data_IF_642664747524
#
_entry.id   IF_642664747524
#
_cell.length_a   1.000
_cell.length_b   1.000
_cell.length_c   1.000
_cell.angle_alpha   90.00
_cell.angle_beta   90.00
_cell.angle_gamma   90.00
#
_symmetry.space_group_name_H-M   'P 1'
#
loop_
_entity.id
_entity.type
_entity.pdbx_description
1 polymer ?
#
# COMPACT_ATOMS: atom_id res chain seq x y z
N UNK A 1 -10.01 -49.57 41.17
CA UNK A 1 -9.91 -47.83 41.11
C UNK A 1 -8.93 -46.96 40.47
N UNK A 2 -7.76 -47.23 40.15
CA UNK A 2 -6.96 -46.33 39.65
C UNK A 2 -7.03 -46.48 38.12
N UNK A 3 -7.54 -47.63 37.54
CA UNK A 3 -7.76 -47.61 36.19
C UNK A 3 -9.05 -46.54 35.57
N UNK A 4 -9.93 -46.37 36.62
CA UNK A 4 -11.19 -45.80 35.83
C UNK A 4 -10.95 -44.12 35.91
N UNK A 5 -10.30 -43.71 37.11
CA UNK A 5 -9.92 -42.38 37.47
C UNK A 5 -8.70 -42.06 35.79
N UNK A 6 -8.40 -43.29 35.23
CA UNK A 6 -7.06 -42.93 34.43
C UNK A 6 -7.53 -42.63 32.82
N UNK A 7 -9.08 -43.73 33.09
CA UNK A 7 -10.02 -43.56 31.94
C UNK A 7 -10.98 -42.10 31.51
N UNK A 8 -11.37 -41.52 32.64
CA UNK A 8 -11.93 -40.35 32.96
C UNK A 8 -11.14 -39.23 32.63
N UNK A 9 -9.22 -39.28 32.58
CA UNK A 9 -9.03 -37.87 32.74
C UNK A 9 -8.23 -37.68 31.23
N UNK A 10 -8.12 -39.36 30.42
CA UNK A 10 -7.97 -39.25 28.81
C UNK A 10 -8.86 -38.78 28.26
N UNK A 11 -10.26 -39.32 28.80
CA UNK A 11 -11.76 -39.07 28.01
C UNK A 11 -11.98 -36.98 28.09
N UNK A 12 -11.81 -36.86 29.49
CA UNK A 12 -11.72 -35.44 29.90
C UNK A 12 -10.86 -34.44 29.12
N UNK A 13 -9.30 -34.98 28.94
CA UNK A 13 -8.26 -34.53 27.81
C UNK A 13 -8.82 -34.79 26.28
N UNK A 14 -9.70 -36.10 25.62
CA UNK A 14 -10.02 -35.58 24.41
C UNK A 14 -11.50 -34.51 24.03
N UNK A 15 -12.54 -34.43 25.12
CA UNK A 15 -13.33 -33.38 25.43
C UNK A 15 -13.17 -32.04 25.02
N UNK A 16 -11.86 -31.90 25.42
CA UNK A 16 -11.15 -30.63 25.52
C UNK A 16 -10.67 -29.89 24.31
N UNK A 17 -10.66 -31.17 22.99
CA UNK A 17 -10.25 -30.85 22.12
C UNK A 17 -10.98 -30.98 20.83
N UNK A 18 -12.05 -30.89 21.37
CA UNK A 18 -13.31 -30.75 20.22
C UNK A 18 -14.20 -29.34 19.79
N UNK A 19 -13.94 -28.22 20.19
CA UNK A 19 -14.71 -27.01 19.82
C UNK A 19 -12.96 -26.07 20.05
N UNK A 20 -12.24 -26.13 19.04
CA UNK A 20 -11.55 -25.32 18.19
C UNK A 20 -11.93 -25.44 17.09
N UNK A 21 -13.04 -24.21 16.65
CA UNK A 21 -13.57 -24.30 15.29
C UNK A 21 -12.59 -23.50 14.79
N UNK A 22 -11.16 -24.21 14.02
CA UNK A 22 -10.12 -23.41 13.31
C UNK A 22 -10.53 -23.96 11.69
N UNK A 23 -10.26 -22.21 11.65
CA UNK A 23 -10.64 -22.19 10.01
C UNK A 23 -9.85 -21.37 9.05
N UNK A 24 -9.76 -22.16 8.06
CA UNK A 24 -8.34 -21.90 7.22
C UNK A 24 -9.57 -21.23 5.58
N UNK A 25 -9.12 -19.92 5.57
CA UNK A 25 -9.91 -19.41 4.20
C UNK A 25 -8.89 -19.50 3.41
N UNK A 26 -9.39 -20.03 1.93
CA UNK A 26 -8.80 -19.25 0.69
C UNK A 26 -9.32 -18.24 0.12
N UNK A 27 -8.67 -17.05 -0.26
CA UNK A 27 -9.16 -15.76 -0.69
C UNK A 27 -8.50 -15.34 -2.08
N UNK A 28 -8.85 -14.66 -3.03
CA UNK A 28 -7.80 -13.79 -3.91
C UNK A 28 -8.77 -12.51 -4.79
N UNK A 29 -8.24 -12.18 -5.34
CA UNK A 29 -8.40 -11.16 -6.50
C UNK A 29 -7.51 -11.22 -7.35
N UNK A 30 -8.45 -11.54 -8.76
CA UNK A 30 -7.88 -11.30 -10.21
C UNK A 30 -8.31 -9.93 -10.94
N UNK A 31 -7.47 -8.98 -11.54
CA UNK A 31 -7.64 -8.26 -12.10
C UNK A 31 -6.71 -7.79 -13.31
N UNK A 32 -7.15 -7.86 -14.08
CA UNK A 32 -6.26 -7.85 -15.71
C UNK A 32 -7.25 -6.50 -16.34
N UNK A 33 -6.40 -5.63 -17.29
CA UNK A 33 -7.14 -4.88 -18.25
C UNK A 33 -5.95 -4.55 -19.33
N UNK A 34 -6.95 -3.81 -20.53
CA UNK A 34 -6.10 -3.05 -21.51
C UNK A 34 -5.71 -1.81 -20.99
N UNK A 35 -4.32 -1.32 -21.05
CA UNK A 35 -4.06 0.53 -20.89
C UNK A 35 -3.13 0.49 -21.90
N UNK A 36 -3.50 1.67 -21.99
CA UNK A 36 -3.38 3.17 -22.85
C UNK A 36 -2.36 3.64 -21.61
N UNK A 37 -1.39 4.22 -22.23
CA UNK A 37 -0.14 5.18 -21.79
C UNK A 37 0.41 6.27 -22.54
N UNK A 38 0.70 7.24 -22.86
CA UNK A 38 1.62 7.98 -23.46
C UNK A 38 2.67 8.29 -22.87
N UNK A 39 3.92 9.20 -23.75
CA UNK A 39 5.07 9.91 -22.76
C UNK A 39 5.92 8.97 -22.27
N UNK A 40 5.61 7.43 -22.14
CA UNK A 40 6.62 6.23 -21.84
C UNK A 40 7.54 6.33 -21.65
N UNK A 41 8.21 6.37 -20.91
CA UNK A 41 10.22 6.31 -20.85
C UNK A 41 10.77 4.98 -22.02
N UNK A 42 11.34 5.27 -22.48
CA UNK A 42 12.00 4.24 -23.68
C UNK A 42 12.60 2.77 -23.00
N UNK A 43 12.75 2.00 -23.84
CA UNK A 43 13.03 0.90 -23.12
C UNK A 43 14.66 1.21 -23.51
N UNK A 44 15.54 0.31 -22.21
CA UNK A 44 16.99 1.09 -22.63
C UNK A 44 17.61 1.08 -24.39
N UNK A 45 18.32 2.56 -24.58
CA UNK A 45 18.98 2.00 -25.75
C UNK A 45 18.64 2.78 -26.84
N UNK A 46 16.56 3.28 -26.44
CA UNK A 46 15.55 4.22 -27.30
C UNK A 46 15.89 5.61 -26.75
N UNK A 47 15.78 6.93 -27.61
CA UNK A 47 15.87 8.01 -27.62
C UNK A 47 14.31 8.43 -27.93
N UNK A 48 13.36 8.86 -27.18
CA UNK A 48 12.30 9.86 -27.00
C UNK A 48 10.88 9.65 -26.17
N UNK A 49 9.74 9.43 -26.55
CA UNK A 49 8.56 9.32 -25.81
C UNK A 49 7.77 8.47 -26.78
N UNK A 50 7.24 7.82 -25.93
CA UNK A 50 6.23 6.34 -26.78
C UNK A 50 5.13 6.37 -26.70
N UNK A 51 3.74 6.06 -26.89
CA UNK A 51 2.67 5.34 -26.37
C UNK A 51 3.10 3.77 -26.30
N UNK A 52 2.11 3.46 -25.30
CA UNK A 52 2.30 1.93 -24.83
C UNK A 52 0.61 1.74 -24.94
N UNK A 53 0.30 0.41 -25.53
CA UNK A 53 -0.90 -0.09 -25.10
C UNK A 53 -0.36 -2.07 -24.91
N UNK A 54 -1.06 -1.82 -23.48
CA UNK A 54 -0.77 -3.33 -22.85
C UNK A 54 -1.70 -4.00 -22.17
N UNK A 55 -1.50 -5.43 -22.36
CA UNK A 55 -2.27 -5.85 -21.11
C UNK A 55 -1.66 -5.84 -20.31
N UNK A 56 -2.09 -5.11 -18.47
CA UNK A 56 -1.50 -5.09 -17.47
C UNK A 56 -2.26 -5.62 -16.02
N UNK A 57 -1.97 -5.79 -15.43
CA UNK A 57 -2.25 -6.95 -14.48
C UNK A 57 -2.68 -5.78 -12.94
N UNK A 58 -3.44 -5.74 -11.60
CA UNK A 58 -3.94 -5.30 -10.78
C UNK A 58 -4.14 -3.70 -11.27
N UNK A 59 -4.76 -3.59 -12.13
CA UNK A 59 -4.51 -2.12 -11.85
C UNK A 59 -5.97 -1.02 -11.07
N UNK A 60 -6.77 -1.93 -10.61
CA UNK A 60 -7.26 -1.50 -10.09
C UNK A 60 -7.39 -2.47 -8.09
N UNK A 61 -7.05 -3.25 -8.42
CA UNK A 61 -6.32 -4.07 -6.89
C UNK A 61 -5.38 -5.35 -7.44
N UNK A 62 -4.31 -4.82 -6.79
CA UNK A 62 -3.19 -6.25 -7.25
C UNK A 62 -3.70 -7.19 -7.34
N UNK A 63 -3.13 -8.18 -8.19
CA UNK A 63 -3.76 -9.53 -8.39
C UNK A 63 -3.56 -10.67 -6.95
N UNK A 64 -3.91 -11.33 -6.51
CA UNK A 64 -3.24 -12.17 -5.26
C UNK A 64 -4.35 -13.20 -5.29
N UNK A 65 -4.10 -14.09 -4.28
CA UNK A 65 -4.27 -15.16 -3.31
C UNK A 65 -3.85 -15.29 -2.05
N UNK A 66 -4.22 -15.50 -1.24
CA UNK A 66 -3.99 -16.17 0.35
C UNK A 66 -4.91 -16.95 1.22
N UNK A 67 -3.90 -17.71 1.84
CA UNK A 67 -4.82 -18.65 2.83
C UNK A 67 -4.90 -17.78 4.02
N UNK A 68 -5.57 -17.39 4.96
CA UNK A 68 -5.62 -16.83 6.38
C UNK A 68 -6.70 -18.01 7.38
N UNK A 69 -5.74 -18.20 8.43
CA UNK A 69 -6.30 -18.82 9.60
C UNK A 69 -6.80 -18.20 11.02
N UNK A 70 -7.73 -18.71 11.52
CA UNK A 70 -8.11 -18.26 12.56
C UNK A 70 -8.50 -19.48 13.47
N UNK A 71 -7.77 -20.24 14.93
CA UNK A 71 -8.17 -20.95 15.76
C UNK A 71 -8.32 -20.51 17.44
N UNK A 72 -9.28 -20.68 17.89
CA UNK A 72 -9.87 -20.27 18.99
C UNK A 72 -9.14 -21.08 20.03
N UNK A 73 -8.26 -20.51 21.23
CA UNK A 73 -7.45 -20.67 21.91
C UNK A 73 -8.43 -20.65 23.00
N UNK A 74 -9.71 -20.38 23.27
CA UNK A 74 -10.36 -20.08 24.58
C UNK A 74 -9.91 -18.69 25.25
N UNK A 75 -11.30 -18.79 26.31
CA UNK A 75 -11.02 -16.98 26.55
C UNK A 75 -10.90 -16.07 26.11
N UNK A 76 -11.29 -15.94 25.11
CA UNK A 76 -11.51 -14.96 23.79
C UNK A 76 -10.21 -14.60 23.17
N UNK A 77 -9.21 -15.37 23.21
CA UNK A 77 -7.62 -15.16 22.64
C UNK A 77 -8.04 -16.50 21.89
N UNK A 78 -7.49 -16.02 20.55
CA UNK A 78 -7.34 -16.64 19.07
C UNK A 78 -6.11 -16.48 18.43
N UNK A 79 -5.69 -17.64 17.93
CA UNK A 79 -4.45 -18.00 17.29
C UNK A 79 -4.68 -17.28 15.34
N UNK A 80 -3.94 -16.40 14.98
CA UNK A 80 -4.38 -16.10 13.63
C UNK A 80 -2.98 -15.74 12.60
N UNK A 81 -3.14 -16.26 11.61
CA UNK A 81 -2.35 -16.32 10.60
C UNK A 81 -2.72 -15.64 8.83
N UNK A 82 -1.68 -14.88 8.13
CA UNK A 82 -2.19 -14.73 6.96
C UNK A 82 -0.87 -15.44 6.07
N UNK A 83 -1.20 -15.75 5.02
CA UNK A 83 -0.28 -16.14 3.43
C UNK A 83 -0.52 -15.42 2.67
N UNK A 84 0.08 -14.17 1.97
CA UNK A 84 -0.81 -13.52 0.68
C UNK A 84 0.15 -13.68 -0.10
N UNK A 85 -0.24 -13.76 -1.51
CA UNK A 85 0.91 -13.86 -2.87
C UNK A 85 0.18 -13.01 -3.84
N UNK A 86 1.03 -12.05 -4.26
CA UNK A 86 0.92 -11.28 -5.34
C UNK A 86 1.34 -12.07 -6.71
N UNK A 87 0.27 -11.80 -7.86
CA UNK A 87 1.13 -12.01 -9.02
C UNK A 87 0.63 -11.48 -10.03
N UNK A 88 1.37 -11.87 -10.81
CA UNK A 88 0.81 -10.80 -12.46
C UNK A 88 -0.13 -11.74 -13.37
N UNK A 89 -1.27 -11.43 -13.56
CA UNK A 89 -1.91 -11.91 -14.49
C UNK A 89 -1.38 -12.45 -15.93
N UNK A 90 -0.71 -10.99 -16.74
CA UNK A 90 -0.80 -11.07 -17.63
C UNK A 90 0.50 -12.23 -18.27
N UNK A 91 1.43 -12.29 -17.02
CA UNK A 91 2.17 -12.99 -17.40
C UNK A 91 2.89 -14.70 -16.24
N UNK A 92 2.00 -14.15 -15.26
CA UNK A 92 1.95 -15.29 -14.50
C UNK A 92 3.11 -15.71 -13.41
N UNK A 93 3.83 -14.17 -13.40
CA UNK A 93 5.11 -14.06 -12.34
C UNK A 93 4.60 -14.00 -11.29
N UNK A 94 5.41 -14.08 -10.29
CA UNK A 94 5.10 -13.41 -8.91
C UNK A 94 5.13 -12.19 -8.68
N UNK A 95 4.69 -11.42 -7.98
CA UNK A 95 4.75 -10.18 -7.53
C UNK A 95 5.82 -9.86 -6.61
N UNK A 96 5.82 -8.48 -5.72
CA UNK A 96 6.47 -7.62 -4.66
C UNK A 96 7.77 -8.23 -4.68
N UNK A 97 9.11 -8.45 -6.04
CA UNK A 97 10.14 -8.87 -6.10
C UNK A 97 9.90 -10.24 -5.91
N UNK A 98 9.39 -10.91 -6.66
CA UNK A 98 9.24 -12.61 -6.95
C UNK A 98 8.72 -13.43 -5.42
N UNK A 99 8.53 -12.73 -4.61
CA UNK A 99 8.31 -13.35 -3.64
C UNK A 99 6.91 -13.91 -3.42
N UNK A 100 6.95 -15.82 -3.04
CA UNK A 100 5.93 -16.49 -2.92
C UNK A 100 4.67 -15.55 -1.78
N UNK A 101 4.94 -15.20 -0.77
CA UNK A 101 4.07 -14.48 0.36
C UNK A 101 4.69 -13.26 -0.20
N UNK A 102 5.07 -12.34 -0.77
CA UNK A 102 5.02 -11.25 -0.73
C UNK A 102 4.56 -9.73 -0.58
N UNK A 103 2.87 -10.14 0.05
CA UNK A 103 2.60 -9.06 0.57
C UNK A 103 1.85 -8.97 1.69
N UNK A 104 1.79 -10.25 2.59
CA UNK A 104 1.37 -10.32 3.77
C UNK A 104 2.06 -11.75 4.24
N UNK A 105 2.92 -12.33 4.99
CA UNK A 105 2.90 -13.44 5.93
C UNK A 105 3.69 -13.16 7.08
N UNK A 106 2.46 -13.33 7.83
CA UNK A 106 2.40 -12.96 9.45
C UNK A 106 1.73 -14.27 10.37
N UNK A 107 1.54 -14.24 11.42
CA UNK A 107 1.04 -15.35 12.35
C UNK A 107 0.98 -14.10 14.11
N UNK A 108 0.07 -14.55 14.58
CA UNK A 108 -0.35 -13.81 15.93
C UNK A 108 -1.44 -14.05 17.15
N UNK A 109 -1.69 -13.24 17.32
CA UNK A 109 -2.59 -13.49 18.33
C UNK A 109 -3.71 -12.50 18.27
N UNK A 110 -4.83 -12.88 19.03
CA UNK A 110 -5.97 -11.68 18.37
C UNK A 110 -6.66 -12.16 19.99
N UNK A 111 -7.31 -10.99 20.44
CA UNK A 111 -7.75 -10.73 22.09
C UNK A 111 -9.09 -9.78 22.44
N UNK A 112 -9.60 -9.27 22.82
CA UNK A 112 -10.79 -8.07 22.82
C UNK A 112 -9.73 -6.96 23.49
N UNK A 113 -8.38 -6.83 23.21
CA UNK A 113 -7.65 -6.05 23.49
C UNK A 113 -7.10 -5.56 22.38
N UNK A 114 -7.14 -6.10 21.00
CA UNK A 114 -6.39 -6.00 19.91
C UNK A 114 -6.12 -7.60 19.34
N UNK A 115 -5.18 -6.67 18.46
CA UNK A 115 -4.23 -7.99 17.29
C UNK A 115 -2.71 -7.60 17.74
N UNK A 116 -1.88 -8.65 17.93
CA UNK A 116 -0.72 -8.40 17.91
C UNK A 116 -0.39 -9.74 16.81
N UNK A 117 1.18 -9.37 16.01
CA UNK A 117 1.49 -9.88 14.65
C UNK A 117 2.44 -10.09 14.35
N UNK A 118 3.26 -10.52 14.11
CA UNK A 118 5.19 -11.16 13.77
C UNK A 118 5.12 -11.44 12.34
N UNK A 119 5.90 -10.63 11.32
CA UNK A 119 6.27 -11.13 10.53
C UNK A 119 6.14 -9.96 9.01
N UNK A 120 5.54 -10.22 8.05
CA UNK A 120 5.73 -9.28 7.13
C UNK A 120 4.23 -8.61 6.72
N UNK A 121 3.88 -7.52 7.01
CA UNK A 121 2.82 -6.48 7.15
C UNK A 121 2.80 -5.58 5.92
N UNK A 122 1.37 -5.42 5.76
CA UNK A 122 0.75 -3.92 4.75
C UNK A 122 1.65 -2.77 6.25
N UNK A 123 2.14 -1.56 5.69
CA UNK A 123 2.20 -0.43 6.53
C UNK A 123 0.94 -0.12 6.81
N UNK A 124 0.66 0.20 8.70
CA UNK A 124 -0.34 1.33 8.63
C UNK A 124 -0.23 2.48 7.52
N UNK A 125 0.61 3.36 6.47
CA UNK A 125 -0.10 3.86 5.65
C UNK A 125 -1.07 3.59 4.46
N UNK A 126 -0.49 1.84 4.14
CA UNK A 126 -1.50 1.09 3.87
C UNK A 126 -2.47 1.31 3.64
N UNK A 127 -2.82 0.92 5.27
CA UNK A 127 -4.03 0.98 5.76
C UNK A 127 -4.79 2.08 5.64
N UNK A 128 -4.00 3.39 6.09
CA UNK A 128 -4.80 4.88 6.16
C UNK A 128 -4.83 4.94 4.41
N UNK A 129 -3.96 4.46 3.29
CA UNK A 129 -4.34 4.72 1.98
C UNK A 129 -5.79 4.27 1.35
N UNK A 130 -6.14 3.10 1.91
CA UNK A 130 -7.53 2.25 2.08
C UNK A 130 -8.63 2.99 2.76
N UNK A 131 -8.47 3.41 3.38
CA UNK A 131 -9.64 4.58 4.20
C UNK A 131 -9.60 5.70 3.56
N UNK A 132 -8.51 6.53 2.83
CA UNK A 132 -8.76 8.27 2.96
C UNK A 132 -8.25 8.32 1.09
N UNK A 133 -8.11 7.24 0.71
CA UNK A 133 -7.59 7.43 -1.00
C UNK A 133 -9.12 7.37 -1.78
N UNK A 134 -9.69 8.39 -2.55
CA UNK A 134 -10.49 8.29 -2.94
C UNK A 134 -10.18 6.84 -3.88
N UNK A 135 -9.42 6.69 -4.66
CA UNK A 135 -8.98 5.95 -5.81
C UNK A 135 -8.92 4.12 -4.73
N UNK A 136 -9.06 4.07 -3.53
CA UNK A 136 -8.98 2.79 -2.50
C UNK A 136 -7.36 2.55 -3.10
N UNK A 137 -6.32 3.39 -3.02
CA UNK A 137 -4.84 2.59 -3.44
C UNK A 137 -4.55 1.87 -4.41
N UNK A 138 -5.68 1.82 -5.52
CA UNK A 138 -5.48 1.45 -6.87
C UNK A 138 -4.42 1.37 -7.25
N UNK A 139 -3.67 -0.18 -7.91
CA UNK A 139 -2.22 0.34 -8.15
C UNK A 139 -1.78 1.41 -9.16
N UNK A 140 -2.85 1.34 -10.31
CA UNK A 140 -2.64 2.82 -11.31
C UNK A 140 -3.79 3.55 -11.03
N UNK A 141 -2.74 4.78 -10.97
CA UNK A 141 -4.20 6.05 -11.40
C UNK A 141 -4.71 5.77 -9.84
N UNK A 142 -3.85 6.39 -8.45
CA UNK A 142 -4.22 6.48 -7.72
C UNK A 142 -3.29 7.34 -6.50
N UNK A 143 -3.27 8.00 -5.15
CA UNK A 143 -2.28 8.09 -4.57
C UNK A 143 -0.67 7.48 -4.36
N UNK A 144 -1.07 6.49 -4.82
CA UNK A 144 0.37 5.22 -5.28
C UNK A 144 1.48 5.84 -5.98
N UNK A 145 0.63 6.46 -7.31
CA UNK A 145 1.79 7.08 -8.04
C UNK A 145 2.01 8.55 -7.82
N UNK A 146 1.92 8.76 -6.60
CA UNK A 146 2.42 10.32 -5.56
C UNK A 146 2.91 9.92 -4.45
N UNK A 147 2.63 9.10 -3.83
CA UNK A 147 3.74 8.11 -2.69
C UNK A 147 3.38 7.07 -2.46
N UNK A 148 4.61 6.43 -2.98
CA UNK A 148 4.84 4.67 -3.12
C UNK A 148 4.79 4.52 -1.21
N UNK A 149 4.65 4.96 -0.18
CA UNK A 149 4.70 4.78 1.10
C UNK A 149 3.20 4.21 1.57
N UNK A 150 2.33 4.52 0.94
CA UNK A 150 0.55 4.03 0.68
C UNK A 150 0.29 2.80 -0.05
N UNK A 151 1.38 1.99 -0.59
CA UNK A 151 1.21 0.69 -0.75
C UNK A 151 2.74 0.07 0.02
N UNK A 152 2.99 0.53 1.11
CA UNK A 152 4.46 0.39 1.67
C UNK A 152 4.19 -1.15 1.96
N UNK A 153 4.83 -2.11 2.56
CA UNK A 153 5.24 -3.53 3.29
C UNK A 153 6.37 -3.41 4.33
N UNK A 154 5.97 -3.70 5.31
CA UNK A 154 7.58 -4.29 6.08
C UNK A 154 8.14 -5.45 6.39
N UNK A 155 8.97 -5.90 6.18
CA UNK A 155 9.42 -7.11 6.85
C UNK A 155 10.13 -7.14 8.17
N UNK A 156 10.17 -8.41 8.80
CA UNK A 156 10.68 -8.12 10.55
C UNK A 156 10.30 -7.15 11.07
N UNK A 157 8.33 -7.61 11.12
CA UNK A 157 7.90 -6.53 11.85
C UNK A 157 7.11 -6.79 12.78
N UNK A 158 6.89 -6.14 13.68
CA UNK A 158 5.58 -6.76 14.55
C UNK A 158 4.36 -5.12 14.57
N UNK A 159 3.37 -5.46 13.88
CA UNK A 159 2.31 -4.92 13.90
C UNK A 159 1.24 -5.18 15.59
N UNK A 160 0.79 -4.29 15.72
CA UNK A 160 -0.35 -4.18 17.10
C UNK A 160 -1.62 -3.28 15.96
N UNK A 161 -3.02 -3.61 16.30
CA UNK A 161 -4.21 -3.34 16.17
C UNK A 161 -4.62 -3.42 17.42
N UNK A 162 -5.78 -2.42 17.66
CA UNK A 162 -6.65 -2.29 18.64
C UNK A 162 -7.78 -1.48 18.05
N UNK A 163 -9.22 -2.10 18.33
CA UNK A 163 -9.95 -1.22 17.98
C UNK A 163 -10.67 -0.93 19.24
N UNK A 164 -11.22 0.10 19.50
CA UNK A 164 -12.33 1.06 20.96
C UNK A 164 -13.31 1.46 20.37
N UNK A 165 -14.74 0.80 20.18
CA UNK A 165 -15.79 1.73 19.24
C UNK A 165 -15.23 1.85 18.15
N UNK A 166 -15.30 3.12 17.96
CA UNK A 166 -15.50 4.01 16.35
C UNK A 166 -14.05 4.00 16.22
N UNK A 167 -12.81 4.06 17.37
CA UNK A 167 -11.84 4.43 16.65
C UNK A 167 -10.79 3.04 16.70
N UNK A 168 -9.83 3.13 15.52
CA UNK A 168 -8.69 2.00 15.57
C UNK A 168 -7.55 3.14 15.46
N UNK A 169 -6.34 2.34 16.20
CA UNK A 169 -5.02 2.37 16.68
C UNK A 169 -4.24 1.21 15.74
N UNK A 170 -2.80 1.44 15.56
CA UNK A 170 -2.02 0.79 14.77
C UNK A 170 -0.92 1.00 14.94
N UNK A 171 0.04 0.18 15.36
CA UNK A 171 1.47 0.70 15.87
C UNK A 171 2.14 -0.59 14.46
N UNK A 172 3.56 -0.39 14.41
CA UNK A 172 3.97 -0.99 13.63
C UNK A 172 5.53 -0.36 13.93
N UNK A 173 6.46 -1.68 14.01
CA UNK A 173 7.50 -1.64 14.55
C UNK A 173 8.12 -2.83 13.19
N UNK A 174 9.05 -2.36 12.74
CA UNK A 174 10.32 -2.77 11.60
C UNK A 174 11.53 -3.13 11.88
N UNK A 175 12.58 -3.83 11.47
CA UNK A 175 14.16 -4.05 11.46
C UNK A 175 14.53 -4.21 9.82
N UNK A 176 13.61 -4.53 8.94
CA UNK A 176 13.49 -5.25 7.45
C UNK A 176 13.27 -3.90 6.39
N UNK A 177 12.97 -2.53 6.81
CA UNK A 177 12.19 -1.59 5.82
C UNK A 177 13.03 -1.07 4.97
N UNK A 178 14.79 -1.57 4.89
CA UNK A 178 15.31 -1.15 3.50
C UNK A 178 16.45 -1.70 3.83
N UNK A 179 16.69 -3.23 3.81
CA UNK A 179 17.95 -3.63 3.84
C UNK A 179 18.43 -3.94 2.15
N UNK A 180 18.53 -3.55 1.30
CA UNK A 180 19.28 -3.40 0.13
C UNK A 180 19.94 -2.46 -0.72
N UNK A 181 21.13 -2.68 -0.57
CA UNK A 181 22.09 -1.19 -1.00
C UNK A 181 21.90 -0.76 -2.09
N UNK A 182 20.42 -0.48 -2.80
CA UNK A 182 19.89 0.41 -4.06
C UNK A 182 20.32 1.72 -3.49
N UNK A 183 20.80 2.61 -4.36
CA UNK A 183 21.16 3.58 -4.05
C UNK A 183 20.11 4.42 -4.65
N UNK A 184 19.10 3.73 -5.02
CA UNK A 184 17.87 4.09 -5.67
C UNK A 184 16.40 4.64 -4.84
N UNK A 185 16.34 6.06 -4.77
CA UNK A 185 15.31 7.09 -3.82
C UNK A 185 13.64 6.32 -3.40
N UNK A 186 13.31 5.04 -4.04
CA UNK A 186 12.61 3.91 -4.69
C UNK A 186 12.30 2.89 -3.64
N UNK A 187 12.86 2.31 -3.08
CA UNK A 187 12.78 1.11 -1.95
C UNK A 187 11.88 1.57 -0.70
N UNK A 188 11.49 2.29 -0.29
CA UNK A 188 10.36 2.87 0.85
C UNK A 188 10.14 1.13 1.01
N UNK A 189 10.61 0.50 1.88
CA UNK A 189 10.02 -1.08 2.64
C UNK A 189 9.97 -2.16 1.73
N UNK A 190 10.96 -2.10 0.56
CA UNK A 190 11.14 -2.92 -0.48
C UNK A 190 12.64 -3.68 0.22
N UNK A 191 12.77 -3.29 1.31
CA UNK A 191 14.63 -3.99 1.09
C UNK A 191 14.43 -5.78 1.13
N UNK A 192 15.84 -6.13 0.80
CA UNK A 192 15.72 -7.55 1.25
C UNK A 192 16.70 -7.78 2.72
N UNK A 193 14.92 -8.09 3.37
CA UNK A 193 14.80 -7.97 4.71
C UNK A 193 16.17 -8.85 5.80
N UNK A 194 17.09 -8.19 6.48
CA UNK A 194 17.69 -8.94 7.18
C UNK A 194 18.18 -7.06 8.09
N UNK A 195 18.31 -7.48 9.50
CA UNK A 195 19.11 -7.41 10.62
C UNK A 195 20.42 -7.12 10.44
N UNK A 196 20.97 -5.56 10.70
CA UNK A 196 22.71 -5.45 10.35
C UNK A 196 23.31 -5.71 11.34
N UNK A 197 24.57 -6.45 12.05
CA UNK A 197 24.74 -7.13 13.20
C UNK A 197 25.36 -6.18 13.87
N UNK A 198 25.56 -5.27 14.81
CA UNK A 198 26.05 -4.58 15.09
C UNK A 198 25.73 -2.88 14.77
N UNK A 199 24.16 -2.91 14.40
CA UNK A 199 23.98 -1.91 14.00
C UNK A 199 22.07 -1.80 13.44
N UNK A 200 21.71 -2.16 14.96
CA UNK A 200 20.08 -2.19 15.16
C UNK A 200 19.46 -0.32 14.05
N UNK A 201 19.81 0.34 14.09
CA UNK A 201 19.48 1.37 13.37
C UNK A 201 18.92 1.55 11.88
N UNK A 202 20.00 0.43 11.31
CA UNK A 202 19.59 0.60 9.82
C UNK A 202 18.45 -0.21 9.90
N UNK A 203 18.08 0.30 8.41
CA UNK A 203 16.63 -0.50 8.01
C UNK A 203 15.00 -0.14 8.87
N UNK A 204 15.55 0.39 10.04
CA UNK A 204 14.14 0.32 11.02
C UNK A 204 13.14 1.30 10.40
N UNK A 205 11.93 0.68 11.01
CA UNK A 205 10.88 1.93 10.68
C UNK A 205 9.71 1.67 11.80
N UNK A 206 9.42 3.27 12.34
CA UNK A 206 7.99 3.00 13.19
C UNK A 206 6.95 3.82 12.61
N UNK A 207 5.45 2.87 12.58
CA UNK A 207 4.53 3.90 12.39
C UNK A 207 3.54 3.93 13.28
N UNK A 208 3.03 4.87 13.86
CA UNK A 208 1.22 5.15 14.83
C UNK A 208 0.58 5.09 13.40
N UNK A 209 -0.86 4.96 13.75
CA UNK A 209 -2.21 5.53 13.19
C UNK A 209 -3.46 5.87 14.38
N UNK A 210 -4.04 6.66 14.11
CA UNK A 210 -5.00 6.79 14.58
C UNK A 210 -6.67 6.85 13.56
N UNK A 211 -7.56 6.32 13.26
CA UNK A 211 -8.33 6.82 12.87
C UNK A 211 -9.97 6.57 13.51
N UNK A 212 -10.25 7.31 13.31
CA UNK A 212 -11.81 7.40 13.97
C UNK A 212 -12.93 7.61 13.17
N UNK A 213 -13.94 6.44 13.53
CA UNK A 213 -15.44 6.02 12.23
C UNK A 213 -16.65 6.47 12.78
N UNK A 214 -17.16 7.19 12.87
CA UNK A 214 -18.63 7.42 13.44
C UNK A 214 -19.57 7.89 12.54
N UNK A 215 -20.58 6.81 12.04
CA UNK A 215 -21.73 7.29 10.98
C UNK A 215 -21.09 7.43 10.08
N UNK A 216 -21.91 8.70 9.24
CA UNK A 216 -20.98 9.38 7.58
C UNK A 216 -19.40 9.87 7.60
N UNK A 217 -18.97 10.01 8.64
CA UNK A 217 -17.70 10.60 9.08
C UNK A 217 -16.62 9.49 9.77
N UNK A 218 -15.64 9.76 9.01
CA UNK A 218 -14.37 9.27 9.47
C UNK A 218 -13.10 10.10 8.95
N UNK A 219 -11.77 10.43 10.04
CA UNK A 219 -11.02 11.18 9.90
C UNK A 219 -9.73 10.03 10.62
N UNK A 220 -8.77 10.57 10.83
CA UNK A 220 -7.67 9.83 10.57
C UNK A 220 -6.19 10.50 10.57
N UNK A 221 -5.46 10.51 11.43
CA UNK A 221 -3.80 10.70 11.88
C UNK A 221 -2.45 9.64 11.44
N UNK A 222 -1.85 9.71 11.08
CA UNK A 222 -0.59 8.95 10.78
C UNK A 222 0.74 9.54 10.67
N UNK A 223 2.12 9.26 11.30
CA UNK A 223 3.13 9.59 11.42
C UNK A 223 4.35 7.93 11.25
N UNK A 224 4.95 8.19 10.61
CA UNK A 224 6.04 7.36 10.34
C UNK A 224 7.51 7.63 10.02
N UNK A 225 8.54 6.94 10.29
CA UNK A 225 9.84 7.28 9.89
C UNK A 225 10.49 5.81 9.81
N UNK A 226 11.29 6.20 8.72
CA UNK A 226 12.37 4.88 8.26
C UNK A 226 13.30 5.24 8.01
N UNK A 227 14.24 4.86 8.62
CA UNK A 227 15.84 4.74 8.42
C UNK A 227 16.07 4.05 7.02
N UNK A 228 16.63 4.27 6.28
CA UNK A 228 17.12 3.86 4.87
C UNK A 228 18.47 2.65 4.73
N UNK A 229 18.72 2.55 5.84
CA UNK A 229 19.68 1.63 6.06
C UNK A 229 21.03 1.68 5.07
N UNK A 230 21.66 2.68 4.86
CA UNK A 230 22.52 3.22 4.09
C UNK A 230 23.84 3.11 5.02
N UNK A 231 24.84 2.08 4.50
CA UNK A 231 25.79 1.62 5.43
C UNK A 231 26.56 3.32 5.56
N UNK A 232 27.12 3.96 4.41
CA UNK A 232 27.88 5.21 4.53
C UNK A 232 27.33 6.54 5.19
N UNK A 233 25.77 6.52 5.43
CA UNK A 233 24.99 7.42 5.90
C UNK A 233 23.92 6.60 6.99
N UNK A 234 24.29 6.23 7.96
CA UNK A 234 23.15 5.29 8.67
C UNK A 234 22.33 5.80 9.69
N UNK A 235 22.26 7.61 9.61
CA UNK A 235 21.60 8.02 10.12
C UNK A 235 20.04 8.71 9.22
N UNK A 236 20.15 8.64 7.78
CA UNK A 236 19.30 8.79 6.24
C UNK A 236 18.02 8.39 6.67
N UNK A 237 17.41 9.10 6.84
CA UNK A 237 16.12 8.75 7.38
C UNK A 237 15.09 9.66 6.28
N UNK A 238 12.79 9.04 6.32
CA UNK A 238 12.41 9.86 6.09
C UNK A 238 11.42 9.79 7.08
N UNK A 239 10.63 11.28 7.03
CA UNK A 239 9.80 11.09 8.31
C UNK A 239 8.83 11.42 7.39
N UNK A 240 7.30 11.16 7.98
CA UNK A 240 5.97 11.78 7.29
C UNK A 240 4.93 11.38 8.32
N UNK A 241 4.12 12.47 8.03
CA UNK A 241 3.24 12.74 8.77
C UNK A 241 1.30 13.15 8.17
N UNK A 242 0.40 12.83 7.80
CA UNK A 242 -0.65 12.09 6.97
C UNK A 242 -2.21 12.42 8.13
N UNK A 243 -2.61 13.45 7.60
CA UNK A 243 -4.22 13.59 8.36
C UNK A 243 -5.04 13.95 7.00
N UNK A 244 -6.23 12.93 7.12
CA UNK A 244 -7.46 12.88 6.52
C UNK A 244 -8.67 12.59 7.13
N UNK A 245 -9.60 12.85 6.09
CA UNK A 245 -11.18 12.42 6.70
C UNK A 245 -12.07 12.59 5.22
N UNK A 246 -12.79 11.26 5.21
CA UNK A 246 -14.29 11.27 4.57
C UNK A 246 -15.81 11.97 5.06
N UNK A 247 -16.28 12.37 4.74
CA UNK A 247 -17.71 12.42 4.82
C UNK A 247 -18.36 11.93 3.89
N UNK A 248 -19.57 11.00 4.44
CA UNK A 248 -20.48 10.28 3.49
C UNK A 248 -22.16 10.91 3.33
N UNK A 249 -22.84 11.79 2.13
CA UNK A 249 -23.83 12.36 2.17
C UNK A 249 -24.87 11.60 0.92
N UNK A 250 -25.87 11.15 1.78
CA UNK A 250 -26.73 10.22 0.19
C UNK A 250 -25.90 9.25 -0.34
N UNK A 251 -25.85 9.35 -1.69
CA UNK A 251 -25.26 8.39 -2.80
C UNK A 251 -23.51 8.99 -3.08
N UNK A 252 -23.34 10.40 -2.30
CA UNK A 252 -21.56 10.89 -2.32
C UNK A 252 -20.82 10.51 -1.31
N UNK A 253 -20.10 10.64 -1.31
CA UNK A 253 -19.12 10.42 -0.38
C UNK A 253 -17.26 11.42 -0.97
N UNK A 254 -17.14 12.88 0.12
CA UNK A 254 -16.13 13.18 -0.20
C UNK A 254 -14.68 12.89 0.49
N UNK A 255 -13.37 13.04 0.08
CA UNK A 255 -12.43 12.74 0.54
C UNK A 255 -11.49 13.76 0.32
N UNK A 256 -10.88 14.17 1.34
CA UNK A 256 -9.45 15.22 1.62
C UNK A 256 -8.49 15.14 2.78
N UNK A 257 -7.31 15.26 2.35
CA UNK A 257 -6.13 14.67 3.27
C UNK A 257 -5.10 15.16 2.73
N UNK A 258 -4.15 15.48 3.33
CA UNK A 258 -2.74 16.20 3.48
C UNK A 258 -1.37 15.31 3.56
N UNK A 259 -0.25 14.83 3.01
CA UNK A 259 0.86 14.43 3.59
C UNK A 259 1.94 15.09 3.40
N UNK A 260 2.65 15.33 4.59
CA UNK A 260 4.34 16.03 5.19
C UNK A 260 5.38 14.71 4.70
N UNK A 261 6.23 15.34 4.02
CA UNK A 261 7.40 14.03 4.28
C UNK A 261 9.07 14.86 4.13
N UNK A 262 9.39 14.18 4.79
CA UNK A 262 10.70 14.94 5.05
C UNK A 262 12.18 13.92 5.14
N UNK A 263 12.69 14.41 4.10
CA UNK A 263 14.56 13.52 4.16
C UNK A 263 15.05 14.13 4.97
N UNK A 264 16.06 13.48 5.47
CA UNK A 264 17.02 13.92 6.57
C UNK A 264 18.09 13.48 6.85
N UNK A 265 19.41 14.08 6.98
CA UNK A 265 20.72 13.20 6.96
C UNK A 265 21.10 12.77 5.82
N UNK A 266 20.92 13.17 4.52
CA UNK A 266 21.25 12.51 3.27
C UNK A 266 20.57 11.75 2.49
N UNK A 267 19.30 11.37 3.06
CA UNK A 267 18.10 10.72 2.25
C UNK A 267 17.40 11.87 1.50
N UNK A 268 17.08 10.45 0.06
CA UNK A 268 16.21 11.85 -0.68
C UNK A 268 14.65 11.18 -0.56
N UNK A 269 13.94 12.14 -1.28
CA UNK A 269 12.38 11.96 -1.19
C UNK A 269 12.30 11.73 -2.54
N UNK A 270 11.36 10.59 -2.83
CA UNK A 270 11.10 9.66 -4.14
C UNK A 270 10.52 10.75 -4.81
N UNK A 271 10.44 11.24 -6.27
CA UNK A 271 10.55 12.51 -6.89
C UNK A 271 10.87 13.25 -6.93
N UNK A 272 11.74 13.80 -6.01
CA UNK A 272 12.14 14.66 -5.33
C UNK A 272 13.79 15.76 -6.18
N UNK A 273 13.96 14.59 -7.41
CA UNK A 273 14.85 14.98 -8.00
C UNK A 273 14.09 15.66 -9.10
N UNK A 274 14.09 17.11 -10.09
CA UNK A 274 14.11 17.46 -11.16
C UNK A 274 14.93 16.54 -12.04
N UNK A 275 14.17 16.87 -13.66
CA UNK A 275 15.17 16.49 -14.51
C UNK A 275 16.25 16.82 -15.08
N UNK A 276 17.44 16.18 -14.98
CA UNK A 276 18.44 16.89 -15.11
C UNK A 276 18.98 17.69 -13.91
N UNK A 277 18.39 17.32 -12.70
CA UNK A 277 18.91 17.64 -11.22
C UNK A 277 20.58 16.86 -10.70
N UNK A 278 20.38 16.64 -9.85
CA UNK A 278 21.20 15.86 -8.62
C UNK A 278 20.77 15.88 -7.44
N UNK A 279 21.08 14.94 -6.71
CA UNK A 279 21.39 14.38 -5.39
C UNK A 279 21.20 15.86 -4.63
N UNK A 280 22.59 16.94 -4.91
CA UNK A 280 22.39 17.98 -4.31
C UNK A 280 21.35 19.09 -5.09
N UNK A 281 20.48 18.87 -5.38
CA UNK A 281 19.15 19.78 -6.19
C UNK A 281 18.08 18.88 -5.57
N UNK A 282 18.10 17.98 -5.26
CA UNK A 282 16.73 17.29 -4.45
C UNK A 282 16.12 17.91 -3.72
N UNK A 283 14.79 18.05 -3.91
CA UNK A 283 13.81 18.62 -2.73
C UNK A 283 14.24 17.79 -1.42
N UNK A 284 14.25 18.03 -0.13
CA UNK A 284 13.92 17.82 1.11
C UNK A 284 13.41 17.42 1.95
N UNK A 285 12.02 18.23 1.54
CA UNK A 285 10.70 18.30 1.73
C UNK A 285 9.62 18.21 0.82
N UNK A 286 8.38 17.72 1.17
CA UNK A 286 7.53 17.42 0.20
C UNK A 286 5.89 17.36 0.54
N UNK A 287 5.30 18.08 0.34
CA UNK A 287 3.60 18.40 0.79
C UNK A 287 2.86 17.60 -0.40
N UNK A 288 1.81 16.47 0.28
CA UNK A 288 0.79 15.90 -0.89
C UNK A 288 -0.05 16.44 -0.31
N UNK A 289 -1.36 16.87 -1.00
CA UNK A 289 -2.67 17.13 -1.15
C UNK A 289 -3.45 16.28 -1.70
N UNK A 290 -4.78 15.83 -1.68
CA UNK A 290 -5.92 15.12 -2.60
C UNK A 290 -7.29 15.67 -2.09
N UNK A 291 -7.52 15.58 -2.77
CA UNK A 291 -9.71 15.74 -3.00
C UNK A 291 -9.81 14.96 -4.03
N UNK A 292 -11.17 14.32 -3.48
CA UNK A 292 -11.52 12.98 -4.41
C UNK A 292 -13.33 13.02 -3.84
N UNK A 293 -13.95 12.76 -4.86
CA UNK A 293 -15.36 12.60 -4.76
C UNK A 293 -15.97 11.23 -5.63
N UNK A 294 -16.69 10.27 -4.64
CA UNK A 294 -17.17 9.22 -4.84
C UNK A 294 -18.65 9.12 -5.37
N UNK A 295 -19.54 8.74 -6.20
CA UNK A 295 -20.95 8.57 -6.29
C UNK A 295 -21.58 7.29 -7.12
N UNK A 296 -22.49 7.27 -6.48
CA UNK A 296 -22.69 6.02 -6.76
C UNK A 296 -24.24 6.12 -7.08
N UNK A 297 -24.05 6.22 -8.79
CA UNK A 297 -25.26 6.20 -9.61
C UNK A 297 -26.66 5.33 -9.67
N UNK A 298 -26.44 4.04 -9.01
CA UNK A 298 -26.65 3.25 -9.04
C UNK A 298 -26.38 1.93 -8.02
N UNK A 299 -26.99 0.76 -7.67
CA UNK A 299 -26.49 0.07 -6.94
C UNK A 299 -25.25 -0.78 -7.53
N UNK A 300 -25.73 -0.84 -9.17
CA UNK A 300 -24.15 -1.48 -9.76
C UNK A 300 -23.78 -0.52 -10.25
N UNK A 301 -23.55 0.42 -10.17
CA UNK A 301 -22.64 1.78 -11.14
C UNK A 301 -22.41 2.58 -10.14
N UNK A 302 -21.19 2.87 -9.98
CA UNK A 302 -20.30 4.42 -9.03
C UNK A 302 -19.25 4.78 -10.02
N UNK A 303 -19.02 6.23 -9.72
CA UNK A 303 -18.04 6.77 -10.64
C UNK A 303 -17.30 7.44 -9.14
N UNK A 304 -15.97 8.02 -9.44
CA UNK A 304 -15.33 8.53 -8.82
C UNK A 304 -14.23 9.47 -9.42
N UNK A 305 -13.90 10.50 -8.86
CA UNK A 305 -13.18 11.76 -9.34
C UNK A 305 -11.97 12.05 -8.22
N UNK A 306 -10.48 12.10 -8.77
CA UNK A 306 -9.76 12.70 -7.66
C UNK A 306 -8.78 13.39 -8.39
N UNK A 307 -8.18 14.43 -7.66
CA UNK A 307 -6.94 15.73 -7.77
C UNK A 307 -6.30 15.25 -6.51
N UNK A 308 -4.84 15.28 -6.94
CA UNK A 308 -3.79 15.04 -6.53
C UNK A 308 -2.63 16.07 -6.70
N UNK A 309 -2.06 17.03 -5.79
CA UNK A 309 -1.08 17.53 -6.15
C UNK A 309 0.38 17.84 -5.10
N UNK A 310 1.25 17.45 -6.00
CA UNK A 310 2.47 17.50 -4.34
C UNK A 310 3.73 18.50 -4.97
N UNK A 311 3.73 19.44 -3.90
CA UNK A 311 4.33 20.61 -3.66
C UNK A 311 5.95 19.94 -3.28
N UNK A 312 6.87 20.05 -3.99
CA UNK A 312 8.57 19.66 -3.41
C UNK A 312 8.85 21.08 -3.06
N UNK A 313 8.94 21.16 -1.75
CA UNK A 313 9.81 22.35 -0.95
C UNK A 313 10.49 23.16 -2.07
N UNK A 314 11.19 24.24 -1.71
CA UNK A 314 12.21 25.06 -2.57
C UNK A 314 12.67 24.67 -3.77
N UNK A 315 11.55 24.19 -4.85
CA UNK A 315 11.31 23.30 -5.93
C UNK A 315 10.35 24.07 -6.99
N UNK A 316 10.32 24.25 -7.55
CA UNK A 316 9.31 24.32 -8.84
C UNK A 316 8.54 23.38 -9.66
N UNK A 317 9.32 21.90 -9.33
CA UNK A 317 8.81 20.50 -9.67
C UNK A 317 7.74 20.06 -8.87
N UNK A 318 6.34 20.85 -8.99
CA UNK A 318 4.75 20.43 -8.76
C UNK A 318 4.35 20.33 -9.51
N UNK A 319 3.90 18.57 -9.64
CA UNK A 319 2.57 17.95 -10.70
C UNK A 319 1.56 17.71 -9.86
N UNK A 320 0.89 17.75 -10.84
CA UNK A 320 -0.82 17.50 -10.61
C UNK A 320 -0.89 16.16 -11.30
N UNK A 321 -1.89 15.47 -10.72
CA UNK A 321 -2.68 14.33 -11.20
C UNK A 321 -3.86 14.52 -11.42
N UNK A 322 -4.93 14.24 -11.99
CA UNK A 322 -6.39 13.61 -12.16
C UNK A 322 -7.12 12.61 -12.70
N UNK A 323 -7.45 12.06 -11.79
CA UNK A 323 -8.21 10.44 -12.29
C UNK A 323 -9.20 10.35 -12.07
N UNK A 324 -10.18 9.73 -13.24
CA UNK A 324 -11.42 9.37 -13.07
C UNK A 324 -11.71 8.01 -13.20
N UNK A 325 -12.86 7.32 -12.58
CA UNK A 325 -12.97 6.00 -12.89
C UNK A 325 -14.38 5.58 -12.66
N UNK A 326 -15.02 4.98 -13.62
CA UNK A 326 -16.11 4.19 -13.67
C UNK A 326 -16.01 2.87 -13.23
N UNK A 327 -16.91 2.41 -12.59
CA UNK A 327 -17.06 0.95 -11.76
C UNK A 327 -18.28 0.29 -12.14
N UNK A 328 -19.13 -0.51 -12.71
CA UNK A 328 -19.99 -1.31 -12.69
C UNK A 328 -19.84 -3.00 -12.26
N UNK A 329 -20.54 -2.83 -11.14
CA UNK A 329 -20.75 -4.58 -10.65
C UNK A 329 -21.30 -5.40 -11.13
N UNK A 330 -21.17 -6.18 -12.12
CA UNK A 330 -21.94 -7.71 -12.83
C UNK A 330 -22.34 -8.11 -11.41
N UNK A 331 -21.05 -8.36 -10.28
CA UNK A 331 -21.87 -8.93 -9.28
C UNK A 331 -21.52 -8.40 -7.91
N UNK A 332 -21.75 -9.12 -6.63
CA UNK A 332 -20.62 -8.77 -5.37
C UNK A 332 -18.77 -9.35 -5.39
N UNK A 333 -18.94 -10.23 -7.09
CA UNK A 333 -17.52 -10.33 -6.96
C UNK A 333 -16.53 -9.53 -8.19
N UNK A 334 -17.48 -9.52 -9.19
CA UNK A 334 -17.26 -9.43 -10.29
C UNK A 334 -17.44 -7.76 -11.02
N UNK A 335 -16.61 -7.20 -11.51
CA UNK A 335 -16.76 -5.60 -11.65
C UNK A 335 -16.11 -5.56 -13.01
N UNK A 336 -16.48 -4.41 -13.77
CA UNK A 336 -15.33 -3.96 -15.06
C UNK A 336 -15.28 -2.58 -14.81
N UNK A 337 -14.67 -2.24 -14.92
CA UNK A 337 -13.96 -0.89 -14.65
C UNK A 337 -13.07 -0.25 -16.17
N UNK A 338 -13.68 1.63 -16.17
CA UNK A 338 -12.55 1.93 -17.00
C UNK A 338 -11.81 3.34 -16.28
N UNK A 339 -10.87 3.17 -16.14
CA UNK A 339 -10.12 4.17 -15.19
C UNK A 339 -9.54 5.38 -16.41
N UNK A 340 -9.26 6.80 -16.05
CA UNK A 340 -8.55 7.39 -16.61
C UNK A 340 -8.07 8.44 -16.20
N UNK A 341 -6.36 8.85 -16.51
CA UNK A 341 -6.04 9.82 -15.76
C UNK A 341 -4.96 10.44 -16.89
N UNK A 342 -4.71 11.77 -15.85
CA UNK A 342 -3.93 12.89 -16.32
C UNK A 342 -2.49 13.36 -15.14
N UNK A 343 -1.23 13.00 -15.69
CA UNK A 343 -0.21 13.66 -14.94
C UNK A 343 0.07 15.42 -15.60
N UNK A 344 -0.25 16.00 -14.73
CA UNK A 344 0.71 17.47 -14.97
C UNK A 344 1.94 17.82 -14.34
N UNK A 345 3.22 17.16 -15.53
CA UNK A 345 4.50 17.84 -14.73
C UNK A 345 4.74 19.33 -15.01
N UNK A 346 5.63 19.97 -14.18
CA UNK A 346 5.95 21.37 -13.95
C UNK A 346 7.41 21.32 -13.73
N UNK A 347 8.16 22.09 -14.19
CA UNK A 347 9.81 22.86 -13.78
C UNK A 347 10.30 21.52 -14.07
N UNK A 348 10.51 20.47 -14.60
CA UNK A 348 11.21 19.55 -14.38
C UNK A 348 10.71 18.29 -13.45
N UNK A 349 9.26 18.34 -13.23
CA UNK A 349 8.84 16.85 -12.33
C UNK A 349 8.45 15.64 -12.92
N UNK A 350 8.51 14.46 -12.87
CA UNK A 350 8.87 13.23 -13.30
C UNK A 350 7.42 12.38 -12.62
N UNK A 351 6.46 13.29 -12.49
CA UNK A 351 5.36 11.60 -11.77
C UNK A 351 5.03 11.28 -13.47
N UNK A 352 4.62 9.89 -13.05
CA UNK A 352 4.27 8.92 -14.16
C UNK A 352 2.43 9.06 -13.17
N UNK A 353 1.91 7.80 -13.98
CA UNK A 353 0.79 7.60 -13.81
C UNK A 353 0.69 6.43 -13.04
N UNK A 354 1.36 5.75 -13.39
CA UNK A 354 1.80 3.81 -12.34
C UNK A 354 2.67 3.55 -11.09
N UNK A 355 1.58 3.62 -10.31
CA UNK A 355 2.51 3.94 -9.02
C UNK A 355 3.52 2.23 -8.45
N UNK A 356 3.53 1.41 -9.64
CA UNK A 356 4.40 0.57 -9.29
C UNK A 356 5.26 0.49 -10.96
N UNK A 357 6.20 1.07 -11.02
CA UNK A 357 6.97 1.55 -11.79
C UNK A 357 7.49 0.13 -12.78
N UNK A 358 6.84 0.40 -14.67
CA UNK A 358 7.38 -0.58 -15.31
C UNK A 358 9.20 -0.51 -14.86
N UNK A 359 9.73 -1.45 -14.90
CA UNK A 359 11.40 -1.68 -15.16
C UNK A 359 11.35 -0.13 -14.39
N UNK A 360 12.13 -0.24 -12.74
CA UNK A 360 12.86 0.06 -12.05
C UNK A 360 12.37 1.39 -11.74
N UNK A 361 11.39 2.24 -12.33
CA UNK A 361 11.21 3.37 -11.78
C UNK A 361 10.24 3.90 -10.47
N UNK A 362 10.16 3.81 -9.29
CA UNK A 362 9.43 4.20 -8.08
C UNK A 362 8.40 4.79 -8.34
N UNK A 363 7.92 5.74 -9.62
CA UNK A 363 7.30 6.58 -9.71
C UNK A 363 6.15 6.29 -11.33
N UNK A 364 6.39 4.99 -11.89
CA UNK A 364 6.33 5.15 -13.16
C UNK A 364 6.63 7.05 -14.42
N UNK A 365 7.92 6.82 -14.01
CA UNK A 365 8.55 8.07 -14.29
C UNK A 365 8.21 8.62 -15.81
N UNK A 366 7.85 9.71 -16.04
CA UNK A 366 7.85 10.18 -17.61
C UNK A 366 8.83 10.09 -18.04
N UNK A 367 9.09 10.30 -19.67
CA UNK A 367 10.03 10.69 -20.46
C UNK A 367 10.26 12.31 -20.48
N UNK A 368 11.73 12.51 -19.81
CA UNK A 368 12.17 14.00 -19.34
C UNK A 368 10.63 15.09 -19.01
N UNK A 369 10.16 14.46 -18.08
CA UNK A 369 9.10 15.18 -17.10
C UNK A 369 8.00 15.93 -18.08
N UNK A 370 7.88 15.25 -19.28
CA UNK A 370 6.28 14.98 -20.09
C UNK A 370 5.13 15.16 -19.16
N UNK A 371 3.70 15.56 -19.66
CA UNK A 371 2.40 15.46 -19.23
C UNK A 371 2.10 13.96 -19.56
N UNK A 372 1.52 13.17 -18.95
CA UNK A 372 1.42 12.13 -19.24
C UNK A 372 -0.60 11.61 -19.06
N UNK A 373 -1.39 10.99 -20.28
CA UNK A 373 -2.21 10.95 -20.00
C UNK A 373 -2.24 8.98 -20.40
N UNK A 374 -3.29 8.46 -19.80
CA UNK A 374 -3.45 7.15 -19.39
C UNK A 374 -5.05 6.72 -19.51
N UNK A 375 -4.99 5.64 -20.41
CA UNK A 375 -6.64 4.97 -19.47
C UNK A 375 -6.72 3.58 -19.58
N UNK A 376 -7.05 2.69 -18.70
CA UNK A 376 -7.54 1.47 -18.66
C UNK A 376 -8.87 1.02 -18.56
N UNK A 377 -9.38 0.04 -19.36
CA UNK A 377 -10.63 -0.86 -19.32
C UNK A 377 -10.02 -2.43 -18.81
N UNK A 378 -11.02 -3.04 -18.03
CA UNK A 378 -10.55 -4.05 -17.24
C UNK A 378 -11.49 -4.46 -16.35
N UNK A 379 -11.16 -5.65 -16.25
CA UNK A 379 -12.26 -6.62 -15.21
C UNK A 379 -11.59 -7.17 -13.77
N UNK A 380 -12.20 -7.35 -12.92
CA UNK A 380 -11.69 -7.50 -11.53
C UNK A 380 -12.87 -8.86 -11.13
N UNK A 381 -12.18 -9.71 -10.70
CA UNK A 381 -13.06 -11.20 -9.64
C UNK A 381 -12.53 -11.82 -8.58
N UNK A 382 -13.11 -11.26 -7.43
CA UNK A 382 -12.89 -11.72 -6.10
C UNK A 382 -13.71 -13.15 -5.66
N UNK A 383 -12.46 -13.55 -5.22
CA UNK A 383 -13.08 -15.30 -5.08
C UNK A 383 -12.30 -15.53 -3.47
#
# INVERSE_FOLDING_TARGET
>A
MKMKLFAAAVAALAAGGAYAQSSVTLYGVVDAGIEYQNHQPNATGQTGSHDVVRLNSGNMSGSRWGLRGVEDLGGGLKGVFVLESGFNVDNGTMGQGNRLFGRQAFVGLQSNYGTLTLGRHQTPFYDFGLAFDPMAIASNYSITGQAPEFQARADNSIKYIGKFGGLTGSLLYSQGANQGGATTANTIYQGNAGEVPGNYKLGRAYTASLIYAAGPFSIGAIYDETNLGIVGTPDAKIRRASAAGTYAFGPAKVFAGYRYAKAVDGALLPGGIPVGGTAATAASTSNLYWLGLGYQLTPAFSLTGAAYYQDFRNSGADPWSFVASADYAFSKRTDAYLNVAYTKNKDGSQLGLSGSGAAGSAFGSTNNGANQFGAVVGVRHKF
#
